data_IF_569449767906
#
_entry.id   IF_569449767906
#
_cell.length_a   1.000
_cell.length_b   1.000
_cell.length_c   1.000
_cell.angle_alpha   90.00
_cell.angle_beta   90.00
_cell.angle_gamma   90.00
#
_symmetry.space_group_name_H-M   'P 1'
#
loop_
_entity.id
_entity.type
_entity.pdbx_description
1 polymer ?
#
# COMPACT_ATOMS: atom_id res chain seq x y z
N UNK A 1 -8.80 -2.88 11.71
CA UNK A 1 -7.66 -1.91 12.03
C UNK A 1 -7.40 -0.60 11.51
N UNK A 2 -7.39 0.48 12.37
CA UNK A 2 -6.87 1.85 11.84
C UNK A 2 -6.13 2.54 12.83
N UNK A 3 -4.96 2.05 12.70
CA UNK A 3 -4.00 2.62 13.76
C UNK A 3 -3.73 4.15 13.42
N UNK A 4 -3.48 4.48 14.60
CA UNK A 4 -2.86 6.14 14.32
C UNK A 4 -1.60 6.29 14.43
N UNK A 5 -0.64 7.22 13.48
CA UNK A 5 1.01 7.56 13.69
C UNK A 5 0.91 7.97 15.07
N UNK A 6 1.99 8.06 16.13
CA UNK A 6 2.00 9.22 16.69
C UNK A 6 2.53 10.51 16.15
N UNK A 7 1.82 11.73 16.63
CA UNK A 7 2.70 12.84 15.73
C UNK A 7 3.80 13.20 15.55
N UNK A 8 5.23 12.90 16.71
CA UNK A 8 6.31 12.75 16.54
C UNK A 8 7.02 11.29 15.47
N UNK A 9 6.25 10.70 14.71
CA UNK A 9 6.79 9.74 13.59
C UNK A 9 5.98 9.90 11.98
N UNK A 10 6.69 9.07 11.75
CA UNK A 10 6.24 8.81 9.66
C UNK A 10 5.97 7.72 10.27
N UNK A 11 4.84 6.97 9.41
CA UNK A 11 4.97 5.45 8.92
C UNK A 11 6.39 5.13 7.98
N UNK A 12 6.94 4.14 8.87
CA UNK A 12 8.23 3.60 7.70
C UNK A 12 8.81 2.63 9.16
N UNK A 13 10.46 2.88 8.98
CA UNK A 13 11.28 1.94 9.35
C UNK A 13 11.34 1.86 10.94
N UNK A 14 10.41 2.55 11.85
CA UNK A 14 10.00 2.80 13.39
C UNK A 14 9.25 2.56 13.86
N UNK A 15 8.22 2.53 12.66
CA UNK A 15 7.00 2.30 12.96
C UNK A 15 6.09 0.48 12.55
N UNK A 16 6.94 0.32 11.89
CA UNK A 16 6.73 -1.12 10.64
C UNK A 16 6.65 -2.44 11.89
N UNK A 17 7.66 -2.44 12.34
CA UNK A 17 7.70 -3.55 13.52
C UNK A 17 6.27 -3.31 14.12
N UNK A 18 5.80 -2.31 15.17
CA UNK A 18 4.38 -2.03 15.90
C UNK A 18 3.30 -2.54 14.89
N UNK A 19 3.23 -2.19 13.82
CA UNK A 19 1.91 -2.47 13.29
C UNK A 19 2.21 -4.16 12.58
N UNK A 20 3.46 -4.68 12.85
CA UNK A 20 3.05 -6.10 12.71
C UNK A 20 3.03 -6.60 13.53
N UNK A 21 3.51 -6.23 15.00
CA UNK A 21 2.63 -6.99 16.05
C UNK A 21 1.79 -6.53 16.25
N UNK A 22 0.70 -5.43 16.08
CA UNK A 22 -0.44 -5.51 15.94
C UNK A 22 -1.43 -6.07 15.20
N UNK A 23 -1.05 -6.39 14.16
CA UNK A 23 -1.83 -7.58 12.94
C UNK A 23 -1.69 -8.99 13.70
N UNK A 24 -0.31 -9.26 14.20
CA UNK A 24 0.09 -10.75 15.05
C UNK A 24 -1.00 -10.92 16.13
N UNK A 25 -0.99 -9.74 17.15
CA UNK A 25 -1.96 -10.16 18.11
C UNK A 25 -3.51 -9.92 17.88
N UNK A 26 -3.72 -9.63 16.83
CA UNK A 26 -5.49 -9.83 16.37
C UNK A 26 -5.72 -10.98 15.54
N UNK A 27 -4.63 -11.32 14.82
CA UNK A 27 -4.43 -12.66 14.15
C UNK A 27 -4.54 -13.62 15.60
N UNK A 28 -3.92 -13.90 16.35
CA UNK A 28 -3.80 -14.47 17.56
C UNK A 28 -5.18 -14.68 18.49
N UNK A 29 -6.14 -13.72 18.57
CA UNK A 29 -6.82 -13.14 19.47
C UNK A 29 -8.28 -13.84 18.91
N UNK A 30 -8.56 -13.48 17.64
CA UNK A 30 -9.64 -13.24 16.50
C UNK A 30 -9.78 -14.28 15.48
N UNK A 31 -11.22 -14.33 15.18
CA UNK A 31 -11.58 -15.03 14.09
C UNK A 31 -11.06 -14.34 12.75
N UNK A 32 -9.72 -14.51 12.11
CA UNK A 32 -9.48 -13.37 11.37
C UNK A 32 -8.64 -14.84 10.27
N UNK A 33 -9.03 -15.14 9.10
CA UNK A 33 -8.21 -15.47 8.06
C UNK A 33 -6.84 -15.06 7.86
N UNK A 34 -6.40 -15.38 8.33
CA UNK A 34 -4.56 -15.07 8.28
C UNK A 34 -4.38 -14.65 6.70
N UNK A 35 -4.65 -15.50 6.05
CA UNK A 35 -4.56 -15.22 4.26
C UNK A 35 -5.17 -14.10 3.56
N UNK A 36 -5.92 -13.38 3.96
CA UNK A 36 -6.93 -12.53 3.64
C UNK A 36 -6.63 -11.50 4.75
N UNK A 37 -5.60 -10.71 4.24
CA UNK A 37 -4.71 -9.65 5.67
C UNK A 37 -4.74 -8.57 4.56
N UNK A 38 -5.09 -7.33 4.08
CA UNK A 38 -5.13 -6.13 3.48
C UNK A 38 -4.63 -5.29 4.12
N UNK A 39 -3.58 -4.59 2.97
CA UNK A 39 -2.86 -2.77 4.28
C UNK A 39 -3.52 -1.72 2.89
N UNK A 40 -4.32 -0.99 3.28
CA UNK A 40 -4.75 0.44 2.66
C UNK A 40 -4.36 1.78 3.33
N UNK A 41 -3.50 2.85 2.75
CA UNK A 41 -3.33 3.56 3.22
C UNK A 41 -2.98 4.94 1.96
N UNK A 42 -3.80 6.17 2.45
CA UNK A 42 -3.19 7.18 1.59
C UNK A 42 -2.53 8.69 2.16
N UNK A 43 -1.69 8.74 1.06
CA UNK A 43 -0.70 10.10 1.85
C UNK A 43 0.42 9.05 2.21
N UNK A 44 0.95 9.72 3.53
CA UNK A 44 1.60 9.52 4.14
C UNK A 44 1.14 7.71 4.49
N UNK A 45 -0.10 7.26 4.52
CA UNK A 45 -0.71 5.82 5.03
C UNK A 45 -0.33 5.10 3.57
N UNK A 46 -0.32 5.87 2.53
CA UNK A 46 0.28 4.95 1.18
C UNK A 46 1.37 5.02 1.30
N UNK A 47 2.64 6.03 1.51
CA UNK A 47 4.33 5.29 1.71
C UNK A 47 4.41 4.58 2.64
N UNK A 48 3.61 4.44 4.13
CA UNK A 48 3.48 3.87 4.62
C UNK A 48 3.23 1.89 4.22
N UNK A 49 2.31 1.81 3.59
CA UNK A 49 1.84 0.67 2.87
C UNK A 49 3.09 0.02 2.14
N UNK A 50 3.41 1.15 1.57
CA UNK A 50 4.47 0.93 0.46
C UNK A 50 6.14 0.12 1.39
N UNK A 51 6.31 0.64 2.56
CA UNK A 51 7.67 0.77 3.41
C UNK A 51 7.14 -0.89 4.30
N UNK A 52 5.57 -0.87 4.30
CA UNK A 52 5.63 -2.03 5.25
C UNK A 52 5.45 -3.55 3.85
N UNK A 53 4.83 -3.17 2.88
CA UNK A 53 5.08 -4.37 1.85
C UNK A 53 6.31 -4.86 1.62
N UNK A 54 7.32 -3.32 1.58
CA UNK A 54 8.65 -3.98 1.35
C UNK A 54 9.21 -4.31 2.62
N UNK A 55 8.78 -4.30 3.85
CA UNK A 55 9.54 -4.91 4.87
C UNK A 55 9.37 -6.31 5.07
N UNK A 56 7.59 -6.34 5.11
CA UNK A 56 7.51 -7.77 5.30
C UNK A 56 6.49 -8.62 4.03
N UNK A 57 7.41 -8.72 3.27
CA UNK A 57 6.74 -9.36 1.59
C UNK A 57 6.03 -10.53 2.08
N UNK A 58 5.16 -11.01 1.55
CA UNK A 58 3.90 -11.57 1.50
C UNK A 58 2.98 -11.73 3.27
N UNK A 59 3.41 -11.01 3.69
CA UNK A 59 2.48 -10.13 5.04
C UNK A 59 0.67 -10.25 4.42
N UNK A 60 0.63 -10.07 3.68
CA UNK A 60 -0.33 -9.42 2.94
C UNK A 60 -0.86 -10.04 1.93
N UNK A 61 -2.35 -10.14 1.79
CA UNK A 61 -3.15 -10.92 0.68
C UNK A 61 -2.62 -9.92 -0.68
N UNK A 62 -3.17 -8.61 -0.52
CA UNK A 62 -2.84 -7.95 -1.45
C UNK A 62 -2.90 -6.02 -0.73
N UNK A 63 -2.33 -5.12 -1.26
CA UNK A 63 -1.82 -3.88 -0.55
C UNK A 63 -2.71 -2.83 -1.52
N UNK A 64 -2.86 -1.59 -1.36
CA UNK A 64 -3.43 -0.58 -1.65
C UNK A 64 -2.56 1.13 -1.08
N UNK A 65 -1.65 1.35 -2.03
CA UNK A 65 -1.05 2.35 -1.62
C UNK A 65 -1.55 3.97 -2.21
N UNK A 66 -2.35 4.12 -1.52
CA UNK A 66 -2.86 6.10 -3.02
C UNK A 66 -2.22 6.84 -2.16
N UNK A 67 -1.97 7.77 -3.78
CA UNK A 67 -1.02 9.37 -3.10
C UNK A 67 0.13 8.61 -2.40
N UNK A 68 0.80 7.62 -2.14
CA UNK A 68 2.75 7.42 -1.26
C UNK A 68 3.48 7.43 -2.20
N UNK A 69 4.53 7.37 -1.57
CA UNK A 69 5.72 7.65 -2.40
C UNK A 69 6.91 6.17 -1.77
N UNK A 70 7.09 5.19 -3.41
CA UNK A 70 7.68 4.05 -2.98
C UNK A 70 9.40 4.51 -2.88
N UNK A 71 9.89 5.37 -2.91
CA UNK A 71 11.37 5.73 -3.08
C UNK A 71 12.50 5.12 -2.80
N UNK A 72 12.10 4.60 -1.33
CA UNK A 72 13.03 4.07 -0.74
C UNK A 72 13.09 2.51 -0.50
N UNK A 73 11.84 1.93 -1.18
CA UNK A 73 11.62 0.61 -0.97
C UNK A 73 12.46 -0.37 -1.74
N UNK A 74 12.58 -1.82 -1.74
CA UNK A 74 12.99 -2.75 -2.08
C UNK A 74 11.97 -3.37 -2.72
N UNK A 75 11.92 -2.97 -4.29
CA UNK A 75 10.94 -3.44 -5.56
C UNK A 75 11.11 -5.05 -5.63
N UNK A 76 12.09 -6.12 -5.09
CA UNK A 76 12.47 -6.88 -5.23
C UNK A 76 11.46 -8.05 -3.83
N UNK A 77 11.05 -6.96 -3.31
CA UNK A 77 10.46 -7.67 -2.12
C UNK A 77 8.99 -6.92 -2.20
N UNK A 78 8.74 -6.00 -2.55
CA UNK A 78 7.27 -5.35 -3.17
C UNK A 78 6.80 -6.33 -4.10
N UNK A 79 7.33 -6.44 -4.82
CA UNK A 79 7.14 -7.80 -5.89
C UNK A 79 6.26 -8.80 -5.60
N UNK A 80 6.58 -9.68 -4.43
CA UNK A 80 5.79 -10.50 -4.38
C UNK A 80 4.57 -10.30 -3.36
N UNK A 81 3.97 -9.37 -3.38
CA UNK A 81 2.40 -8.89 -3.13
C UNK A 81 1.85 -8.34 -3.91
N UNK A 82 0.41 -8.30 -4.05
CA UNK A 82 0.06 -8.03 -4.95
C UNK A 82 -0.44 -6.26 -4.83
N UNK A 83 -0.05 -5.45 -5.55
CA UNK A 83 -0.47 -4.01 -5.35
C UNK A 83 -1.63 -3.58 -5.98
N UNK A 84 -2.13 -2.47 -5.89
CA UNK A 84 -3.37 -1.89 -6.68
C UNK A 84 -2.30 -0.23 -5.70
N UNK A 85 -1.96 0.74 -7.06
CA UNK A 85 -1.65 2.09 -6.65
C UNK A 85 -2.64 3.07 -7.17
N UNK A 86 -3.22 4.12 -6.75
CA UNK A 86 -3.64 5.20 -7.42
C UNK A 86 -2.74 6.58 -7.02
N UNK A 87 -3.25 7.26 -8.43
CA UNK A 87 -2.49 8.83 -8.46
C UNK A 87 -3.12 9.71 -8.77
N UNK A 88 -3.22 10.74 -8.64
CA UNK A 88 -3.97 11.88 -9.25
C UNK A 88 -2.85 12.78 -10.02
N UNK A 89 -3.34 13.06 -11.16
CA UNK A 89 -2.62 13.70 -12.06
C UNK A 89 -2.01 15.35 -12.16
N UNK A 90 -3.24 15.45 -11.27
CA UNK A 90 -2.73 17.00 -10.40
C UNK A 90 -1.96 17.15 -9.01
N UNK A 91 -1.85 15.65 -8.76
CA UNK A 91 -1.09 15.65 -7.42
C UNK A 91 0.55 16.13 -7.05
N UNK A 92 0.51 17.34 -6.73
CA UNK A 92 1.83 18.01 -6.65
C UNK A 92 2.82 17.74 -5.11
N UNK A 93 2.10 17.02 -4.41
CA UNK A 93 2.66 16.41 -3.69
C UNK A 93 3.50 14.87 -3.81
N UNK A 94 2.85 14.07 -4.28
CA UNK A 94 3.39 12.56 -4.88
C UNK A 94 3.00 12.36 -6.27
N UNK A 95 3.90 12.66 -7.06
CA UNK A 95 4.24 12.82 -8.38
C UNK A 95 4.22 11.69 -9.31
N UNK A 96 3.20 11.37 -10.13
CA UNK A 96 2.99 9.86 -11.11
C UNK A 96 4.24 9.57 -11.72
N UNK A 97 5.20 10.60 -11.81
CA UNK A 97 6.80 9.76 -12.72
C UNK A 97 7.46 8.91 -11.20
N UNK A 98 7.53 9.51 -10.37
CA UNK A 98 8.19 8.82 -9.12
C UNK A 98 7.60 7.63 -8.94
N UNK A 99 6.56 7.27 -8.67
CA UNK A 99 5.52 6.17 -8.47
C UNK A 99 5.35 5.23 -9.99
N UNK A 100 5.57 5.62 -11.08
CA UNK A 100 5.52 5.27 -12.32
C UNK A 100 6.94 3.89 -12.49
N UNK A 101 7.94 5.17 -12.39
CA UNK A 101 9.09 4.50 -12.35
C UNK A 101 9.28 3.43 -11.62
N UNK A 102 8.60 3.46 -10.23
CA UNK A 102 8.50 2.13 -8.93
C UNK A 102 8.06 0.95 -9.78
N UNK A 103 6.90 1.41 -10.42
CA UNK A 103 5.74 0.35 -10.90
C UNK A 103 6.65 -0.59 -12.09
N UNK A 104 6.92 -0.10 -12.76
CA UNK A 104 7.63 -0.11 -14.14
C UNK A 104 8.81 -1.53 -13.67
N UNK A 105 9.29 -1.37 -12.47
CA UNK A 105 10.22 -2.25 -11.85
C UNK A 105 10.15 -3.29 -11.18
N UNK A 106 8.46 -2.87 -10.71
CA UNK A 106 7.97 -3.99 -10.01
C UNK A 106 7.35 -5.43 -11.12
N UNK A 107 6.56 -4.47 -12.05
CA UNK A 107 6.77 -5.46 -13.25
C UNK A 107 7.81 -6.05 -13.99
N UNK A 108 8.89 -5.95 -14.34
CA UNK A 108 10.07 -6.36 -14.79
C UNK A 108 10.28 -7.54 -13.78
N UNK A 109 10.27 -7.47 -12.20
CA UNK A 109 10.42 -8.08 -11.66
C UNK A 109 9.52 -9.57 -11.16
N UNK A 110 8.33 -9.55 -12.00
CA UNK A 110 7.12 -10.47 -12.02
C UNK A 110 5.90 -10.07 -11.35
N UNK A 111 5.79 -9.07 -10.51
CA UNK A 111 5.32 -8.45 -9.67
C UNK A 111 4.01 -8.47 -9.89
N UNK A 112 2.39 -8.61 -9.73
CA UNK A 112 1.52 -8.16 -9.79
C UNK A 112 1.19 -7.05 -9.30
N UNK A 113 0.95 -5.95 -10.20
CA UNK A 113 0.66 -4.32 -9.92
C UNK A 113 -0.46 -3.83 -10.95
N UNK A 114 -0.63 -2.98 -10.39
CA UNK A 114 -2.36 -2.17 -11.06
C UNK A 114 -1.62 -0.65 -10.56
N UNK A 115 -1.59 0.68 -11.64
CA UNK A 115 -1.05 1.34 -11.31
C UNK A 115 -2.33 2.39 -11.83
N UNK A 116 -3.77 2.99 -11.36
CA UNK A 116 -4.45 4.08 -12.01
C UNK A 116 -3.85 5.56 -11.88
N UNK A 117 -4.16 6.26 -13.02
CA UNK A 117 -4.38 7.78 -12.76
C UNK A 117 -5.26 8.33 -13.47
N UNK A 118 -5.60 8.83 -12.53
CA UNK A 118 -6.72 10.02 -12.30
C UNK A 118 -6.65 11.38 -12.77
N UNK A 119 -7.59 11.75 -13.97
CA UNK A 119 -7.21 12.70 -14.98
C UNK A 119 -7.88 14.01 -13.78
N UNK A 120 -7.08 14.91 -13.53
CA UNK A 120 -7.49 16.13 -12.85
C UNK A 120 -7.48 16.31 -11.83
N UNK A 121 -6.81 14.89 -11.08
CA UNK A 121 -7.51 14.51 -9.48
C UNK A 121 -6.06 15.57 -8.79
N UNK A 122 -6.29 16.35 -7.62
CA UNK A 122 -4.97 16.62 -6.96
C UNK A 122 -5.18 15.60 -5.59
N UNK A 123 -4.09 15.85 -4.85
CA UNK A 123 -3.87 15.04 -3.88
C UNK A 123 -4.84 14.52 -2.43
N UNK A 124 -5.47 15.68 -2.23
CA UNK A 124 -6.55 15.33 -1.12
C UNK A 124 -7.64 14.12 -2.05
N UNK A 125 -8.42 14.72 -2.98
CA UNK A 125 -9.30 14.12 -3.78
C UNK A 125 -8.79 12.14 -4.23
N UNK A 126 -7.40 12.34 -4.62
CA UNK A 126 -7.00 10.62 -4.54
C UNK A 126 -6.49 10.12 -3.33
N UNK A 127 -6.60 10.94 -2.31
CA UNK A 127 -6.38 10.04 -1.08
C UNK A 127 -8.22 9.54 -0.80
N UNK A 128 -8.77 10.89 -0.62
CA UNK A 128 -10.48 9.97 -0.70
C UNK A 128 -10.83 9.44 -1.37
N UNK A 129 -11.32 9.47 -2.98
CA UNK A 129 -11.80 8.99 -3.75
C UNK A 129 -11.38 7.54 -4.76
N UNK A 130 -10.40 7.47 -4.22
CA UNK A 130 -9.61 5.60 -4.72
C UNK A 130 -10.06 4.45 -4.25
N UNK A 131 -11.09 5.17 -3.37
CA UNK A 131 -11.30 3.35 -2.72
C UNK A 131 -13.06 2.83 -3.60
N UNK A 132 -12.52 2.90 -5.15
CA UNK A 132 -14.24 2.36 -5.61
C UNK A 132 -13.96 0.86 -5.37
N UNK A 133 -15.43 0.67 -5.56
CA UNK A 133 -15.90 -1.27 -5.48
C UNK A 133 -15.03 -1.89 -6.63
N UNK A 134 -14.98 -1.80 -7.64
CA UNK A 134 -14.08 -2.24 -9.19
C UNK A 134 -12.87 -2.61 -8.28
N UNK A 135 -11.83 -1.47 -7.91
CA UNK A 135 -10.65 -1.55 -7.17
C UNK A 135 -10.50 -2.56 -6.07
N UNK A 136 -12.00 -2.33 -4.84
CA UNK A 136 -11.51 -3.18 -3.46
C UNK A 136 -12.08 -4.45 -4.05
N UNK A 137 -13.01 -4.77 -5.08
CA UNK A 137 -13.01 -6.34 -6.07
C UNK A 137 -11.77 -6.85 -6.14
N UNK A 138 -11.29 -6.44 -6.84
CA UNK A 138 -9.66 -6.48 -7.20
C UNK A 138 -8.90 -6.95 -5.69
N UNK A 139 -8.57 -6.09 -4.83
CA UNK A 139 -7.62 -6.13 -3.45
C UNK A 139 -8.56 -7.28 -2.82
N UNK A 140 -9.73 -7.43 -2.96
CA UNK A 140 -10.24 -9.03 -1.62
C UNK A 140 -10.20 -9.74 -2.89
N UNK A 141 -9.99 -9.95 -3.76
CA UNK A 141 -9.76 -11.47 -5.07
C UNK A 141 -8.86 -11.93 -4.24
N UNK A 142 -7.90 -11.52 -3.60
CA UNK A 142 -6.52 -12.36 -3.96
C UNK A 142 -6.51 -12.77 -2.03
N UNK A 143 -5.80 -13.94 -1.81
CA UNK A 143 -5.51 -14.65 -1.26
C UNK A 143 -3.89 -15.11 -0.66
N UNK A 144 -3.15 -15.05 0.40
CA UNK A 144 -2.04 -15.65 0.26
C UNK A 144 -2.53 -17.03 0.25
N UNK A 145 -1.08 -17.70 -0.28
CA UNK A 145 -1.17 -19.82 -0.59
C UNK A 145 -0.98 -19.97 1.11
#
# INVERSE_FOLDING_TARGET
>A
LVPQCPDSLTWGVDTNEAIRQLIKEYAEHGEVDTRRIYLFGGSMGGTGTWFMASAYPCLFAAVMPVAGNPETCDYNQVAKTPVYTVMGSEDKLMTVPRVNDFVERLKEKGGEVIMDVENGWGHVQTCTDSYTPQRLDWIFSHTRP
#
